data_IF_596773613956
#
_entry.id   IF_596773613956
#
_cell.length_a   1.000
_cell.length_b   1.000
_cell.length_c   1.000
_cell.angle_alpha   90.00
_cell.angle_beta   90.00
_cell.angle_gamma   90.00
#
_symmetry.space_group_name_H-M   'P 1'
#
loop_
_entity.id
_entity.type
_entity.pdbx_description
1 polymer ?
#
# COMPACT_ATOMS: atom_id res chain seq x y z
N UNK A 1 -10.56 -11.63 -31.35
CA UNK A 1 -10.02 -12.05 -30.07
C UNK A 1 -10.02 -10.80 -28.94
N UNK A 2 -10.46 -10.94 -27.68
CA UNK A 2 -10.82 -10.30 -26.74
C UNK A 2 -9.45 -9.36 -26.60
N UNK A 3 -9.40 -8.08 -26.91
CA UNK A 3 -8.80 -7.01 -26.95
C UNK A 3 -8.00 -6.79 -25.30
N UNK A 4 -6.50 -7.66 -25.01
CA UNK A 4 -6.20 -7.14 -24.00
C UNK A 4 -6.52 -5.53 -23.31
N UNK A 5 -7.02 -5.86 -21.81
CA UNK A 5 -7.44 -4.83 -21.03
C UNK A 5 -5.90 -4.47 -20.43
N UNK A 6 -5.46 -3.45 -20.88
CA UNK A 6 -4.07 -2.45 -19.90
C UNK A 6 -4.65 -2.73 -18.29
N UNK A 7 -4.10 -2.51 -17.56
CA UNK A 7 -4.40 -2.26 -15.60
C UNK A 7 -4.75 -1.04 -15.98
N UNK A 8 -5.86 -0.78 -15.02
CA UNK A 8 -6.35 0.19 -14.45
C UNK A 8 -5.39 0.93 -13.46
N UNK A 9 -4.49 0.63 -12.95
CA UNK A 9 -3.72 1.12 -12.35
C UNK A 9 -2.22 0.51 -11.84
N UNK A 10 -1.12 1.10 -12.12
CA UNK A 10 -0.06 1.09 -11.62
C UNK A 10 0.77 1.41 -11.07
N UNK A 11 1.79 1.11 -9.47
CA UNK A 11 2.73 1.62 -8.98
C UNK A 11 4.29 1.28 -8.80
N UNK A 12 5.01 1.80 -8.97
CA UNK A 12 6.10 1.21 -8.91
C UNK A 12 7.14 1.76 -7.65
N UNK A 13 8.06 0.98 -7.04
CA UNK A 13 8.68 1.26 -5.97
C UNK A 13 10.53 0.56 -6.44
N UNK A 14 11.27 1.43 -5.88
CA UNK A 14 12.68 0.72 -5.99
C UNK A 14 13.30 0.53 -4.52
N UNK A 15 14.01 -0.86 -4.42
CA UNK A 15 14.33 -1.62 -3.20
C UNK A 15 15.27 -1.60 -3.48
N UNK A 16 16.67 -0.59 -4.50
CA UNK A 16 17.86 -0.59 -4.31
C UNK A 16 18.64 -1.63 -5.10
N UNK A 17 17.67 -2.54 -5.10
CA UNK A 17 18.59 -3.86 -5.78
C UNK A 17 17.52 -4.55 -7.07
N UNK A 18 16.30 -4.52 -6.84
CA UNK A 18 14.98 -4.41 -8.12
C UNK A 18 14.34 -3.26 -7.72
N UNK A 19 13.82 -2.86 -9.29
CA UNK A 19 12.39 -2.54 -8.78
C UNK A 19 10.81 -3.26 -9.33
N UNK A 20 10.41 -2.74 -8.90
CA UNK A 20 8.69 -3.47 -8.36
C UNK A 20 7.72 -2.74 -9.31
N UNK A 21 6.83 -2.60 -10.31
CA UNK A 21 5.90 -2.64 -10.65
C UNK A 21 4.96 -3.42 -10.07
N UNK A 22 3.90 -2.80 -9.54
CA UNK A 22 2.51 -3.44 -8.95
C UNK A 22 1.99 -3.07 -9.86
N UNK A 23 0.02 -3.82 -10.37
CA UNK A 23 -0.73 -3.61 -11.00
C UNK A 23 -1.86 -4.38 -10.47
N UNK A 24 -3.28 -3.98 -11.00
CA UNK A 24 -4.26 -4.93 -10.79
C UNK A 24 -4.48 -5.78 -12.42
N UNK A 25 -4.38 -6.57 -12.53
CA UNK A 25 -4.34 -7.22 -13.61
C UNK A 25 -6.39 -7.55 -14.27
N UNK A 26 -6.55 -7.93 -15.38
CA UNK A 26 -7.79 -8.04 -16.04
C UNK A 26 -8.87 -8.96 -15.18
N UNK A 27 -8.37 -10.31 -14.15
CA UNK A 27 -9.03 -10.80 -13.09
C UNK A 27 -8.86 -10.10 -11.89
N UNK A 28 -8.50 -9.01 -11.94
CA UNK A 28 -8.40 -8.22 -10.26
C UNK A 28 -7.48 -8.64 -9.88
N UNK A 29 -7.32 -9.67 -9.82
CA UNK A 29 -5.84 -10.10 -8.70
C UNK A 29 -4.63 -9.36 -9.08
N UNK A 30 -4.01 -8.76 -7.54
CA UNK A 30 -2.80 -7.92 -7.07
C UNK A 30 -1.71 -8.63 -8.05
N UNK A 31 -0.65 -7.99 -8.53
CA UNK A 31 0.20 -8.35 -9.87
C UNK A 31 1.78 -7.85 -9.24
N UNK A 32 2.30 -8.17 -10.05
CA UNK A 32 3.49 -7.45 -10.23
C UNK A 32 4.46 -7.74 -11.42
N UNK A 33 5.69 -6.51 -11.54
CA UNK A 33 6.53 -6.99 -12.44
C UNK A 33 8.05 -6.73 -11.88
N UNK A 34 8.94 -7.56 -11.82
CA UNK A 34 9.73 -7.08 -11.10
C UNK A 34 11.49 -7.06 -12.02
N UNK A 35 12.47 -6.18 -11.92
CA UNK A 35 13.39 -6.49 -12.68
C UNK A 35 14.17 -7.12 -12.57
N UNK A 36 15.08 -7.37 -13.54
CA UNK A 36 16.30 -8.62 -13.41
C UNK A 36 17.13 -7.90 -12.51
N UNK A 37 17.15 -6.93 -12.50
CA UNK A 37 18.38 -6.49 -11.34
C UNK A 37 18.02 -4.49 -10.90
N UNK A 38 19.42 -3.95 -10.65
CA UNK A 38 19.24 -2.42 -10.47
C UNK A 38 19.06 -1.46 -10.85
N UNK A 39 19.37 -1.74 -12.25
CA UNK A 39 18.94 -0.66 -13.37
C UNK A 39 18.08 -0.51 -13.88
N UNK A 40 17.00 -1.58 -13.92
CA UNK A 40 15.63 -1.06 -14.41
C UNK A 40 15.62 -1.34 -15.66
N UNK A 41 17.15 -2.40 -16.49
CA UNK A 41 16.73 -2.62 -17.98
C UNK A 41 16.39 -4.19 -17.83
N UNK A 42 16.52 -4.26 -19.41
CA UNK A 42 15.90 -6.16 -19.62
C UNK A 42 14.27 -6.39 -19.30
N UNK A 43 14.36 -7.65 -19.65
CA UNK A 43 12.64 -8.22 -19.63
C UNK A 43 12.18 -8.61 -18.22
N UNK A 44 11.20 -8.06 -17.25
CA UNK A 44 11.06 -8.13 -16.04
C UNK A 44 10.44 -9.09 -16.03
N UNK A 45 10.19 -10.07 -14.56
CA UNK A 45 9.69 -11.34 -15.01
C UNK A 45 8.12 -10.94 -14.16
N UNK A 46 7.30 -11.50 -14.49
CA UNK A 46 5.82 -10.83 -14.32
C UNK A 46 5.40 -12.09 -12.59
N UNK A 47 5.02 -11.68 -12.21
CA UNK A 47 4.41 -12.94 -10.78
C UNK A 47 3.58 -12.04 -10.24
N UNK A 48 2.31 -13.26 -9.68
CA UNK A 48 1.26 -12.81 -8.54
C UNK A 48 1.37 -12.21 -6.80
N UNK A 49 0.85 -12.07 -6.87
CA UNK A 49 0.93 -11.93 -5.07
C UNK A 49 -0.29 -12.67 -4.26
N UNK A 50 0.42 -13.87 -3.59
CA UNK A 50 -0.55 -15.09 -2.92
C UNK A 50 -0.02 -14.59 -1.80
N UNK A 51 -1.28 -14.77 -0.62
CA UNK A 51 -0.63 -14.96 0.73
C UNK A 51 -1.39 -16.21 1.06
N UNK A 52 -0.47 -16.94 1.64
CA UNK A 52 -1.00 -18.84 1.93
C UNK A 52 -1.58 -19.63 0.48
N UNK A 53 -0.74 -19.29 -0.42
CA UNK A 53 -0.92 -19.83 -1.87
C UNK A 53 -2.17 -19.15 -2.50
N UNK A 54 -3.48 -18.11 -1.66
CA UNK A 54 -4.84 -17.43 -2.06
C UNK A 54 -4.36 -16.50 -2.61
N UNK A 55 -4.48 -16.14 -4.02
CA UNK A 55 -4.40 -14.71 -5.07
C UNK A 55 -5.07 -13.58 -4.25
N UNK A 56 -4.71 -12.48 -4.24
CA UNK A 56 -5.15 -11.46 -3.54
C UNK A 56 -6.05 -10.65 -4.30
N UNK A 57 -7.46 -10.69 -3.65
CA UNK A 57 -8.11 -10.15 -5.13
C UNK A 57 -8.65 -8.58 -4.55
N UNK A 58 -8.67 -7.14 -5.67
CA UNK A 58 -8.97 -5.95 -5.31
C UNK A 58 -10.23 -5.57 -6.14
N UNK A 59 -10.91 -5.00 -5.26
CA UNK A 59 -12.45 -4.50 -5.48
C UNK A 59 -12.76 -3.99 -7.04
N UNK A 60 -14.12 -4.58 -7.41
CA UNK A 60 -14.12 -4.30 -8.86
C UNK A 60 -14.40 -2.53 -8.74
N UNK A 61 -14.67 -1.52 -7.94
CA UNK A 61 -15.18 -0.45 -7.91
C UNK A 61 -13.80 0.17 -7.36
N UNK A 62 -12.86 0.26 -6.80
CA UNK A 62 -11.61 1.18 -6.67
C UNK A 62 -10.61 -0.19 -6.73
N UNK A 63 -10.03 -0.26 -7.84
CA UNK A 63 -8.46 -0.49 -8.21
C UNK A 63 -7.14 -0.48 -8.40
N UNK A 64 -7.12 0.84 -7.60
CA UNK A 64 -6.07 1.55 -7.01
C UNK A 64 -5.34 0.69 -6.21
N UNK A 65 -4.04 1.30 -6.50
CA UNK A 65 -2.54 0.63 -5.61
C UNK A 65 -1.82 1.60 -5.37
N UNK A 66 -1.38 2.11 -4.21
CA UNK A 66 -0.13 2.57 -3.74
C UNK A 66 0.65 1.48 -3.11
N UNK A 67 2.12 2.01 -3.11
CA UNK A 67 2.91 0.52 -2.97
C UNK A 67 4.14 1.64 -2.02
N UNK A 68 4.97 1.33 -1.43
CA UNK A 68 6.36 1.67 -0.71
C UNK A 68 7.29 0.76 -0.26
N UNK A 69 8.30 1.44 -0.57
CA UNK A 69 9.87 0.50 -0.05
C UNK A 69 10.53 1.26 0.71
N UNK A 70 11.37 0.17 1.47
CA UNK A 70 12.39 1.30 2.94
C UNK A 70 13.33 -0.11 2.97
N UNK A 71 14.36 0.19 3.79
CA UNK A 71 15.43 -0.35 3.86
C UNK A 71 15.39 -0.26 5.85
N UNK A 72 15.01 -1.26 6.18
CA UNK A 72 14.66 -0.65 8.11
C UNK A 72 15.97 -0.51 9.25
N UNK A 73 15.94 -0.76 9.68
CA UNK A 73 17.18 0.07 10.44
C UNK A 73 18.17 -1.44 10.75
N UNK A 74 17.63 -2.71 10.23
CA UNK A 74 18.62 -4.25 10.21
C UNK A 74 18.78 -4.04 8.77
N UNK A 75 19.02 -3.06 8.12
CA UNK A 75 18.86 -3.44 6.59
C UNK A 75 18.42 -4.37 6.02
N UNK A 76 16.96 -4.86 6.31
CA UNK A 76 16.03 -5.68 5.42
C UNK A 76 15.28 -4.68 4.85
N UNK A 77 15.09 -5.48 3.84
CA UNK A 77 14.36 -4.22 2.73
C UNK A 77 12.89 -5.01 2.55
N UNK A 78 11.92 -3.55 2.82
CA UNK A 78 10.50 -3.73 2.87
C UNK A 78 9.78 -3.29 2.00
N UNK A 79 8.76 -3.85 1.64
CA UNK A 79 7.72 -3.42 0.82
C UNK A 79 6.48 -3.44 1.22
N UNK A 80 5.17 -2.71 1.17
CA UNK A 80 3.67 -2.89 1.17
C UNK A 80 3.30 -1.99 -0.04
N UNK A 81 1.92 -2.64 0.06
CA UNK A 81 1.41 -2.42 -1.03
C UNK A 81 -0.21 -2.49 -0.37
N UNK A 82 -0.86 -1.36 -0.39
CA UNK A 82 -1.88 -1.23 -0.06
C UNK A 82 -2.64 -0.93 -1.35
N UNK A 83 -4.39 -1.35 -1.11
CA UNK A 83 -4.90 -2.24 -2.20
C UNK A 83 -6.46 -1.89 -1.40
N UNK A 84 -7.94 -1.78 -2.27
CA UNK A 84 -8.81 -2.08 -1.53
C UNK A 84 -9.54 -2.98 -2.20
N UNK A 85 -10.02 -4.61 -0.89
CA UNK A 85 -10.62 -5.62 -1.03
C UNK A 85 -12.00 -5.61 -1.34
N UNK A 86 -12.24 -6.77 -2.10
CA UNK A 86 -14.09 -6.44 -2.38
C UNK A 86 -14.96 -6.20 -1.58
N UNK A 87 -14.46 -6.30 0.01
CA UNK A 87 -15.38 -5.91 1.00
C UNK A 87 -15.63 -4.42 0.38
N UNK A 88 -14.77 -3.67 -0.24
CA UNK A 88 -14.33 -1.94 0.21
C UNK A 88 -13.26 -1.69 1.05
N UNK A 89 -12.88 -2.32 1.59
CA UNK A 89 -11.81 -1.88 3.13
C UNK A 89 -10.38 -1.49 2.31
N UNK A 90 -10.11 -1.09 2.96
CA UNK A 90 -8.43 -0.42 2.66
C UNK A 90 -7.88 -1.96 3.56
N UNK A 91 -6.55 -2.36 2.33
CA UNK A 91 -5.71 -3.40 3.06
C UNK A 91 -4.16 -3.21 2.50
N UNK A 92 -3.25 -4.32 3.32
CA UNK A 92 -1.94 -4.41 3.06
C UNK A 92 -1.61 -5.31 2.52
N UNK A 93 -0.57 -5.52 1.96
CA UNK A 93 0.38 -7.22 1.59
C UNK A 93 1.86 -6.70 1.78
N UNK A 94 2.33 -7.27 2.59
CA UNK A 94 3.93 -7.17 2.91
C UNK A 94 4.68 -7.90 2.28
N UNK A 95 5.95 -7.37 1.76
CA UNK A 95 7.60 -8.53 1.82
C UNK A 95 8.13 -7.86 2.74
N UNK A 96 9.29 -8.72 2.75
CA UNK A 96 10.47 -8.40 4.01
C UNK A 96 11.70 -9.14 3.30
N UNK A 97 12.52 -8.75 3.03
CA UNK A 97 14.13 -9.81 2.45
C UNK A 97 14.36 -10.53 3.42
N UNK A 98 13.86 -10.62 4.56
CA UNK A 98 14.30 -11.86 5.64
C UNK A 98 13.47 -12.79 5.78
N UNK A 99 11.69 -12.58 4.99
CA UNK A 99 10.66 -13.99 5.39
C UNK A 99 10.46 -14.03 3.80
N UNK A 100 10.42 -15.29 3.69
CA UNK A 100 9.61 -16.00 2.61
C UNK A 100 8.25 -15.59 1.78
N UNK A 101 7.85 -15.14 0.54
CA UNK A 101 6.77 -14.93 0.19
C UNK A 101 6.41 -13.15 0.48
N UNK A 102 4.89 -13.17 0.03
CA UNK A 102 4.04 -12.32 0.79
C UNK A 102 3.06 -12.67 1.98
N UNK A 103 2.77 -11.65 2.50
CA UNK A 103 1.89 -11.76 3.76
C UNK A 103 1.21 -10.49 4.26
N UNK A 104 -0.39 -10.98 4.97
CA UNK A 104 -0.87 -9.63 5.12
C UNK A 104 -0.09 -9.30 6.16
N UNK A 105 -0.84 -7.77 6.22
CA UNK A 105 0.05 -6.88 6.85
C UNK A 105 -1.00 -6.52 8.09
N UNK A 106 -1.06 -6.15 9.03
CA UNK A 106 -1.80 -4.96 10.12
C UNK A 106 -3.52 -4.18 9.78
N UNK A 107 -2.60 -4.12 8.35
CA UNK A 107 -3.99 -3.51 8.09
C UNK A 107 -5.24 -3.99 7.31
N UNK A 108 -6.16 -4.07 7.38
CA UNK A 108 -7.32 -5.12 6.89
C UNK A 108 -7.26 -6.17 7.02
N UNK A 109 -6.71 -6.91 8.35
CA UNK A 109 -6.42 -7.92 9.33
C UNK A 109 -7.40 -8.01 10.03
N UNK A 110 -7.70 -9.69 9.72
CA UNK A 110 -8.80 -10.11 10.33
C UNK A 110 -8.81 -9.23 12.01
N UNK A 111 -9.63 -9.01 12.75
CA UNK A 111 -9.82 -8.83 14.81
C UNK A 111 -8.80 -7.42 14.51
N UNK A 112 -9.03 -6.38 13.46
CA UNK A 112 -8.40 -5.35 13.33
C UNK A 112 -9.41 -4.14 12.66
N UNK A 113 -9.30 -2.90 13.10
CA UNK A 113 -10.54 -1.48 12.79
C UNK A 113 -9.83 -1.83 11.49
N UNK A 114 -11.08 -1.71 10.60
CA UNK A 114 -11.31 -2.19 9.21
C UNK A 114 -11.90 -0.63 9.02
N UNK A 115 -11.56 -0.03 7.71
CA UNK A 115 -10.91 1.14 6.91
C UNK A 115 -12.08 1.30 5.64
N UNK A 116 -13.21 1.48 5.68
CA UNK A 116 -14.03 1.65 4.21
C UNK A 116 -13.39 2.79 3.40
N UNK A 117 -13.17 2.68 2.30
CA UNK A 117 -12.85 3.64 1.64
C UNK A 117 -14.32 3.90 0.45
N UNK A 118 -13.98 5.38 -0.23
CA UNK A 118 -14.97 5.68 -1.05
C UNK A 118 -14.76 4.88 -2.59
N UNK A 119 -16.06 4.28 -2.85
CA UNK A 119 -15.62 3.77 -4.38
C UNK A 119 -15.18 4.79 -5.51
N UNK A 120 -14.09 4.17 -6.30
CA UNK A 120 -13.21 4.26 -7.57
C UNK A 120 -12.22 6.04 -7.03
N UNK A 121 -12.02 6.43 -5.44
CA UNK A 121 -11.77 6.88 -5.22
C UNK A 121 -9.95 6.39 -4.70
N UNK A 122 -8.93 7.50 -4.77
CA UNK A 122 -7.33 7.08 -5.03
C UNK A 122 -6.43 6.98 -3.77
N UNK A 123 -5.44 6.09 -3.82
CA UNK A 123 -4.80 5.62 -2.64
C UNK A 123 -3.77 6.20 -2.80
N UNK A 124 -2.89 6.67 -2.53
CA UNK A 124 -1.24 6.86 -2.12
C UNK A 124 -0.63 6.98 -0.78
N UNK A 125 0.52 6.59 -0.90
CA UNK A 125 1.52 5.96 0.28
C UNK A 125 2.91 6.68 0.31
N UNK A 126 2.83 7.04 1.14
CA UNK A 126 5.14 7.63 1.83
C UNK A 126 4.84 6.68 2.65
N UNK A 127 6.47 6.58 3.39
CA UNK A 127 7.02 6.06 4.19
C UNK A 127 8.06 7.55 4.66
N UNK A 128 8.17 7.62 5.62
CA UNK A 128 9.13 8.91 5.97
C UNK A 128 10.03 7.84 7.22
N UNK A 129 11.26 8.39 6.79
CA UNK A 129 11.95 8.15 8.03
C UNK A 129 12.54 9.36 9.20
N UNK A 130 12.48 8.55 10.48
CA UNK A 130 12.54 9.30 11.41
C UNK A 130 13.68 9.11 12.82
N UNK A 131 14.18 10.13 12.91
CA UNK A 131 15.23 10.10 14.42
C UNK A 131 14.89 10.64 15.32
N UNK A 132 14.89 9.69 16.53
CA UNK A 132 14.78 9.96 17.64
C UNK A 132 15.64 11.09 18.75
N UNK A 133 15.72 11.46 19.74
CA UNK A 133 16.64 12.44 19.94
C UNK A 133 18.19 10.83 20.92
N UNK A 134 18.03 9.89 21.04
CA UNK A 134 19.48 9.07 20.88
C UNK A 134 19.74 8.53 19.18
N UNK A 135 19.01 9.12 18.16
CA UNK A 135 19.42 9.20 16.81
C UNK A 135 19.06 7.53 16.40
N UNK A 136 18.26 7.04 16.71
CA UNK A 136 17.28 6.15 16.94
C UNK A 136 16.64 6.23 15.52
N UNK A 137 16.69 5.41 14.64
CA UNK A 137 15.93 5.34 13.08
C UNK A 137 14.25 4.86 13.42
N UNK A 138 13.42 5.27 13.28
CA UNK A 138 12.18 4.67 13.46
C UNK A 138 11.23 5.28 11.95
N UNK A 139 10.34 4.58 11.53
CA UNK A 139 9.44 4.79 10.18
C UNK A 139 8.20 5.34 10.81
N UNK A 140 7.65 5.77 9.74
CA UNK A 140 6.32 6.42 9.68
C UNK A 140 5.75 5.78 8.25
N UNK A 141 4.65 5.06 8.15
CA UNK A 141 4.00 4.92 6.97
C UNK A 141 2.94 5.69 6.93
N UNK A 142 2.16 6.07 5.71
CA UNK A 142 0.95 6.76 5.54
C UNK A 142 0.50 6.22 4.18
N UNK A 143 -0.68 5.90 4.60
CA UNK A 143 -1.89 5.70 3.23
C UNK A 143 -2.67 6.90 3.43
N UNK A 144 -2.85 7.71 2.14
CA UNK A 144 -3.84 8.50 2.25
C UNK A 144 -5.23 7.95 1.12
N UNK A 145 -6.11 8.25 1.61
CA UNK A 145 -7.91 7.72 0.65
C UNK A 145 -8.52 8.81 1.04
N UNK A 146 -9.77 8.49 0.78
CA UNK A 146 -11.11 9.36 0.85
C UNK A 146 -11.83 8.08 1.83
N UNK A 147 -12.26 8.74 3.26
CA UNK A 147 -12.80 7.30 3.75
C UNK A 147 -14.80 7.41 3.83
N UNK A 148 -15.37 6.64 3.66
CA UNK A 148 -16.35 6.35 3.70
C UNK A 148 -16.86 7.19 5.11
N UNK A 149 -18.10 8.24 4.80
CA UNK A 149 -18.74 8.37 6.38
C UNK A 149 -17.60 9.89 6.60
N UNK A 150 -17.06 10.11 6.19
CA UNK A 150 -15.97 11.20 5.96
C UNK A 150 -16.50 12.10 5.45
N UNK A 151 -17.43 13.43 5.85
CA UNK A 151 -17.39 14.58 5.33
C UNK A 151 -16.01 15.99 5.20
N UNK A 152 -16.02 16.49 5.13
CA UNK A 152 -15.39 17.70 5.26
C UNK A 152 -16.61 18.94 5.32
N UNK A 153 -16.05 20.38 5.92
CA UNK A 153 -17.46 21.22 6.40
C UNK A 153 -18.20 21.77 5.06
N UNK A 154 -17.69 21.56 3.64
CA UNK A 154 -18.37 21.44 2.23
C UNK A 154 -19.12 20.29 1.53
N UNK A 155 -19.16 19.38 2.44
CA UNK A 155 -19.89 18.36 2.20
C UNK A 155 -19.03 17.75 0.97
N UNK A 156 -17.73 17.58 1.01
CA UNK A 156 -17.29 16.57 0.09
C UNK A 156 -16.13 15.90 1.08
N UNK A 157 -16.17 14.18 0.71
CA UNK A 157 -15.51 13.25 1.17
C UNK A 157 -13.97 13.23 1.40
N UNK A 158 -13.94 13.15 2.88
CA UNK A 158 -12.54 13.64 3.29
C UNK A 158 -11.66 12.89 3.04
N UNK A 159 -10.41 13.66 2.27
CA UNK A 159 -9.22 12.59 2.47
C UNK A 159 -8.76 12.51 3.53
N UNK A 160 -8.16 10.91 4.26
CA UNK A 160 -7.97 10.92 5.84
C UNK A 160 -6.33 10.38 5.43
N UNK A 161 -5.37 10.38 6.10
CA UNK A 161 -4.07 9.75 6.65
C UNK A 161 -4.35 8.98 7.33
N UNK A 162 -4.02 7.49 7.06
CA UNK A 162 -4.15 6.34 7.50
C UNK A 162 -2.07 6.17 8.55
N UNK A 163 -2.07 6.29 9.54
CA UNK A 163 -0.48 6.06 9.72
C UNK A 163 -0.28 5.08 10.72
N UNK A 164 1.06 4.61 10.20
CA UNK A 164 1.40 3.75 11.38
C UNK A 164 2.77 3.71 12.07
N UNK A 165 2.90 3.33 12.90
CA UNK A 165 3.94 3.73 13.84
C UNK A 165 5.49 2.77 13.74
N UNK A 166 6.21 2.68 13.51
CA UNK A 166 7.05 1.88 14.25
C UNK A 166 8.23 2.13 15.45
N UNK A 167 8.41 1.32 16.18
CA UNK A 167 9.85 1.84 17.20
C UNK A 167 11.09 1.92 16.33
N UNK A 168 11.91 2.40 17.56
CA UNK A 168 13.67 2.43 17.65
C UNK A 168 14.66 1.03 16.24
N UNK A 169 13.10 -0.25 16.58
CA UNK A 169 14.18 -1.47 16.39
C UNK A 169 13.46 -1.57 14.64
N UNK A 170 12.37 -0.65 14.38
CA UNK A 170 11.83 -1.00 13.23
C UNK A 170 10.45 -2.24 13.14
N UNK A 171 9.94 -2.14 14.78
CA UNK A 171 9.07 -3.23 14.97
C UNK A 171 7.51 -2.55 14.86
N UNK A 172 6.70 -2.85 14.52
CA UNK A 172 5.31 -2.09 14.13
C UNK A 172 4.86 -1.85 15.77
N UNK A 173 4.46 -1.10 15.76
CA UNK A 173 3.72 -0.39 17.12
C UNK A 173 1.99 -1.05 17.08
N UNK A 174 1.54 -1.86 15.89
CA UNK A 174 0.78 -2.49 15.67
C UNK A 174 -0.69 -1.76 15.91
N UNK A 175 -1.35 -0.38 15.16
CA UNK A 175 -2.32 0.15 15.10
C UNK A 175 -2.48 0.78 14.41
N UNK A 176 -3.04 1.08 13.02
CA UNK A 176 -2.87 1.95 11.80
C UNK A 176 -4.09 3.03 13.14
N UNK A 177 -4.05 4.20 12.65
CA UNK A 177 -4.54 5.41 12.88
C UNK A 177 -5.41 6.30 11.48
N UNK A 178 -6.21 6.75 11.47
CA UNK A 178 -6.69 7.87 10.85
C UNK A 178 -6.96 8.84 11.52
N UNK A 179 -6.74 9.84 10.07
CA UNK A 179 -7.24 11.42 10.68
C UNK A 179 -7.20 12.48 9.32
N UNK A 180 -8.07 12.69 9.24
CA UNK A 180 -8.68 14.13 8.07
C UNK A 180 -8.15 15.04 7.90
N UNK A 181 -7.36 15.29 6.75
CA UNK A 181 -6.43 16.28 6.56
C UNK A 181 -7.07 17.14 5.21
N UNK A 182 -7.88 17.53 5.15
CA UNK A 182 -8.93 18.00 3.93
C UNK A 182 -9.94 18.44 4.15
N UNK A 183 -10.17 19.16 5.41
CA UNK A 183 -11.23 20.18 5.77
C UNK A 183 -11.26 21.59 5.19
N UNK A 184 -10.22 22.01 4.37
CA UNK A 184 -10.47 23.57 3.79
C UNK A 184 -10.78 22.66 2.40
N UNK A 185 -10.64 21.68 1.53
CA UNK A 185 -11.07 21.65 0.10
C UNK A 185 -12.52 21.56 0.25
N UNK A 186 -12.99 22.43 -1.03
CA UNK A 186 -13.95 23.48 -1.66
C UNK A 186 -14.42 22.11 -2.38
N UNK A 187 -15.94 22.17 -2.48
CA UNK A 187 -16.74 21.72 -3.92
C UNK A 187 -15.78 22.99 -5.37
N UNK A 188 -15.40 22.08 -6.58
CA UNK A 188 -14.80 22.81 -7.39
C UNK A 188 -16.08 22.92 -8.33
#
# INVERSE_FOLDING_TARGET
>A
MPIPTLPKDIVAVDSGDKTYMFYVNSKRKLSYLISPGSDGTGNYASKRIDIDSDDVEVSEKTQQVAAIAWVDANSVQQIRVYYVNEGGKLNEVCHSSNQDGWYQGSLGKKDTTQYLIVDGSSISATVARRYDNDQRVSYSLRVFASSVGGENDYGVPSISIFTFGYNAKGQATGQWAPSPISNSITKW
#
